data_IF_629397970663
#
_entry.id   IF_629397970663
#
_cell.length_a   1.000
_cell.length_b   1.000
_cell.length_c   1.000
_cell.angle_alpha   90.00
_cell.angle_beta   90.00
_cell.angle_gamma   90.00
#
_symmetry.space_group_name_H-M   'P 1'
#
loop_
_entity.id
_entity.type
_entity.pdbx_description
1 polymer ?
#
# COMPACT_ATOMS: atom_id res chain seq x y z
N UNK A 1 -2.22 -7.67 -1.69
CA UNK A 1 -1.97 -6.71 -0.97
C UNK A 1 -0.06 -6.31 -0.83
N UNK A 2 0.03 -5.55 -1.31
CA UNK A 2 1.85 -5.64 -1.41
C UNK A 2 2.85 -4.67 -0.72
N UNK A 3 3.72 -4.81 -0.53
CA UNK A 3 4.65 -3.27 0.22
C UNK A 3 5.58 -3.52 -0.36
N UNK A 4 6.05 -2.15 -0.80
CA UNK A 4 6.89 -1.42 -1.47
C UNK A 4 7.69 -0.26 -0.93
N UNK A 5 9.13 -0.23 -0.59
CA UNK A 5 9.84 1.03 -0.27
C UNK A 5 9.77 2.10 -1.70
N UNK A 6 9.26 3.22 -1.26
CA UNK A 6 9.31 4.31 -2.72
C UNK A 6 10.14 5.21 -1.90
N UNK A 7 10.42 6.13 -2.97
CA UNK A 7 10.99 7.84 -2.64
C UNK A 7 9.76 8.51 -2.71
N UNK A 8 9.89 9.86 -1.99
CA UNK A 8 8.59 10.55 -2.19
C UNK A 8 7.93 11.58 -3.40
N UNK A 9 8.81 11.30 -4.35
CA UNK A 9 8.79 11.47 -5.95
C UNK A 9 8.20 10.33 -6.30
N UNK A 10 8.05 8.87 -6.17
CA UNK A 10 6.93 8.27 -6.63
C UNK A 10 6.09 8.18 -5.71
N UNK A 11 5.60 8.34 -5.08
CA UNK A 11 4.41 8.58 -4.37
C UNK A 11 3.03 8.57 -5.46
N UNK A 12 3.66 9.57 -6.07
CA UNK A 12 2.21 10.41 -6.78
C UNK A 12 1.95 9.61 -8.13
N UNK A 13 3.21 8.79 -8.12
CA UNK A 13 3.33 7.95 -9.41
C UNK A 13 2.16 6.59 -9.22
N UNK A 14 2.56 6.35 -8.38
CA UNK A 14 1.88 5.03 -7.48
C UNK A 14 -0.02 5.10 -6.95
N UNK A 15 0.43 6.62 -6.49
CA UNK A 15 -1.27 7.25 -6.27
C UNK A 15 -2.71 6.84 -7.85
N UNK A 16 -1.79 6.97 -8.89
CA UNK A 16 -2.06 7.34 -10.08
C UNK A 16 -2.56 5.97 -10.56
N UNK A 17 -2.01 5.12 -10.04
CA UNK A 17 -1.78 3.54 -10.75
C UNK A 17 -2.34 2.46 -10.14
N UNK A 18 -2.55 2.12 -8.26
CA UNK A 18 -2.77 1.73 -7.61
C UNK A 18 -3.77 2.29 -6.21
N UNK A 19 -4.53 1.93 -5.50
CA UNK A 19 -5.18 1.88 -4.29
C UNK A 19 -4.02 1.98 -3.36
N UNK A 20 -3.86 2.99 -2.52
CA UNK A 20 -2.44 2.92 -1.25
C UNK A 20 -3.37 2.76 0.06
N UNK A 21 -3.10 1.80 0.34
CA UNK A 21 -3.63 1.23 1.77
C UNK A 21 -3.23 2.29 2.66
N UNK A 22 -2.18 2.18 2.84
CA UNK A 22 -1.10 3.07 4.17
C UNK A 22 0.40 3.37 3.82
N UNK A 23 0.59 4.34 4.65
CA UNK A 23 1.59 4.80 4.21
C UNK A 23 2.33 4.88 5.69
N UNK A 24 3.83 4.65 5.51
CA UNK A 24 4.75 4.59 7.12
C UNK A 24 5.99 4.87 6.66
N UNK A 25 6.68 5.61 7.68
CA UNK A 25 7.87 5.59 7.38
C UNK A 25 9.01 5.01 8.45
N UNK A 26 9.75 4.03 8.16
CA UNK A 26 10.58 3.31 9.07
C UNK A 26 12.15 2.98 8.42
N UNK A 27 12.72 3.34 9.61
CA UNK A 27 14.40 3.38 9.53
C UNK A 27 14.51 4.79 8.22
N UNK A 28 13.70 5.46 8.40
CA UNK A 28 14.10 6.66 7.07
C UNK A 28 13.92 6.16 5.95
N UNK A 29 13.16 5.33 5.07
CA UNK A 29 12.61 4.64 4.41
C UNK A 29 11.06 5.21 4.27
N UNK A 30 10.05 5.50 3.40
CA UNK A 30 9.17 5.52 2.91
C UNK A 30 8.56 4.10 2.34
N UNK A 31 7.57 3.53 3.08
CA UNK A 31 7.06 2.39 2.79
C UNK A 31 5.63 2.48 2.44
N UNK A 32 5.30 2.12 1.38
CA UNK A 32 3.70 2.68 0.98
C UNK A 32 3.12 0.35 1.24
N UNK A 33 1.95 1.01 1.24
CA UNK A 33 1.27 -0.56 0.92
C UNK A 33 0.08 -0.14 0.20
N UNK A 34 -0.29 -1.14 -0.64
CA UNK A 34 -0.69 -1.28 -1.74
C UNK A 34 -1.86 -2.39 -1.99
N UNK A 35 -3.13 -1.51 -2.58
CA UNK A 35 -4.24 -2.64 -2.63
C UNK A 35 -4.19 -2.87 -4.55
N UNK A 36 -3.84 -4.16 -5.05
CA UNK A 36 -4.18 -4.12 -6.60
C UNK A 36 -4.21 -5.78 -6.44
N UNK A 37 -4.76 -6.66 -7.10
CA UNK A 37 -5.18 -8.01 -7.88
C UNK A 37 -4.38 -8.20 -9.02
N UNK A 38 -3.83 -7.53 -9.64
CA UNK A 38 -2.62 -7.86 -10.24
C UNK A 38 -1.50 -7.43 -9.44
N UNK A 39 0.06 -8.50 -10.10
CA UNK A 39 1.23 -8.55 -9.35
C UNK A 39 2.21 -7.27 -9.59
N UNK A 40 1.98 -5.96 -9.47
CA UNK A 40 2.17 -5.02 -10.64
C UNK A 40 4.31 -4.36 -9.95
N UNK A 41 4.49 -5.01 -9.59
CA UNK A 41 5.67 -4.42 -8.80
C UNK A 41 6.98 -5.21 -8.81
N UNK A 42 7.87 -4.73 -9.83
CA UNK A 42 9.75 -5.36 -9.26
C UNK A 42 9.79 -4.87 -7.92
N UNK A 43 10.17 -5.66 -7.38
CA UNK A 43 10.13 -5.95 -5.69
C UNK A 43 9.35 -5.44 -4.73
N UNK A 44 7.72 -5.73 -5.05
CA UNK A 44 7.02 -5.54 -4.37
C UNK A 44 6.80 -7.08 -3.29
N UNK A 45 6.82 -6.94 -2.12
CA UNK A 45 6.87 -7.98 -1.36
C UNK A 45 5.38 -8.51 -1.26
N UNK A 46 4.76 -9.35 -1.57
CA UNK A 46 3.45 -9.79 -1.19
C UNK A 46 2.70 -10.03 0.56
N UNK A 47 2.56 -9.44 1.04
CA UNK A 47 2.03 -9.20 2.60
C UNK A 47 0.97 -9.78 2.72
N UNK A 48 0.43 -10.63 3.69
CA UNK A 48 -0.78 -11.23 4.11
C UNK A 48 -1.82 -9.98 4.72
N UNK A 49 -2.73 -9.43 4.82
CA UNK A 49 -3.47 -8.50 5.20
C UNK A 49 -3.63 -8.31 7.07
N UNK A 50 -3.56 -7.36 7.60
CA UNK A 50 -3.62 -7.66 8.67
C UNK A 50 -5.03 -7.30 9.66
N UNK A 51 -5.11 -7.39 10.64
CA UNK A 51 -6.42 -6.75 11.56
C UNK A 51 -6.82 -5.15 10.85
N UNK A 52 -5.85 -4.66 11.26
CA UNK A 52 -5.79 -3.29 10.57
C UNK A 52 -6.62 -3.11 9.16
N UNK A 53 -6.19 -3.66 8.94
CA UNK A 53 -6.64 -3.55 7.20
C UNK A 53 -8.19 -4.33 6.74
N UNK A 54 -8.44 -5.16 7.60
CA UNK A 54 -9.58 -6.01 7.80
C UNK A 54 -10.68 -4.89 8.07
N UNK A 55 -10.11 -3.97 9.41
CA UNK A 55 -10.70 -2.89 9.98
C UNK A 55 -11.35 -1.80 8.78
N UNK A 56 -10.00 -1.24 8.21
CA UNK A 56 -9.94 -0.31 7.53
C UNK A 56 -11.66 -0.80 5.81
N UNK A 57 -11.06 -1.80 5.73
CA UNK A 57 -12.49 -2.06 4.88
C UNK A 57 -13.72 -2.25 4.88
N UNK A 58 -13.85 -2.94 6.03
CA UNK A 58 -15.34 -2.63 6.96
C UNK A 58 -15.87 -1.81 7.06
N UNK A 59 -15.16 -0.82 7.10
CA UNK A 59 -15.47 0.74 7.66
C UNK A 59 -15.44 2.10 6.34
N UNK A 60 -15.10 1.43 4.87
CA UNK A 60 -15.19 1.95 4.18
C UNK A 60 -16.51 1.58 3.20
N UNK A 61 -17.20 0.35 3.72
CA UNK A 61 -18.52 0.07 2.74
C UNK A 61 -19.57 0.49 3.55
N UNK A 62 -19.57 1.66 4.61
CA UNK A 62 -20.47 2.79 5.21
C UNK A 62 -20.73 3.66 4.90
N UNK A 63 -20.33 4.26 3.66
CA UNK A 63 -20.53 5.94 3.48
C UNK A 63 -21.19 6.15 1.97
#
# INVERSE_FOLDING_TARGET
>A
MFERCIEEGQLKQLESKYRISNLRYEQGKLIARIITDEAPLENGIRITPDLNDVYLSYFQEIS
#
